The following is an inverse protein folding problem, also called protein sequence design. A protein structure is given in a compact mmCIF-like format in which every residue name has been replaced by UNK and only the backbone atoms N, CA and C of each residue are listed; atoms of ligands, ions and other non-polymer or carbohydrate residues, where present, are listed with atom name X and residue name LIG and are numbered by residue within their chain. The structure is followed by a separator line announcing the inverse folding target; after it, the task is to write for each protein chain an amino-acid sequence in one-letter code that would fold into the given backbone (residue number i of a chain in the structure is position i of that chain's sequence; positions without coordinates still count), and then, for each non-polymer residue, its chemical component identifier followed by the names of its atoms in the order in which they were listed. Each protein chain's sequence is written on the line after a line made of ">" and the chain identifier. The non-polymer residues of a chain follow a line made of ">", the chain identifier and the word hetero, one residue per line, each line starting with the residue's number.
data_IF_510838081979
#
_entry.id   IF_510838081979
#
_cell.length_a   1.000
_cell.length_b   1.000
_cell.length_c   1.000
_cell.angle_alpha   90.00
_cell.angle_beta   90.00
_cell.angle_gamma   90.00
#
_symmetry.space_group_name_H-M   'P 1'
#
loop_
_entity.id
_entity.type
_entity.pdbx_description
1 polymer ?
#
# COMPACT_ATOMS: atom_id res chain seq x y z
N UNK A 1 -23.28 52.32 -23.92
CA UNK A 1 -23.69 50.92 -23.94
C UNK A 1 -23.63 50.08 -24.56
N UNK A 2 -22.45 48.92 -25.02
CA UNK A 2 -22.17 48.27 -25.89
C UNK A 2 -21.90 46.90 -25.02
N UNK A 3 -22.57 46.01 -25.62
CA UNK A 3 -22.86 44.78 -24.81
C UNK A 3 -21.85 43.57 -25.66
N UNK A 4 -20.82 43.01 -24.90
CA UNK A 4 -19.96 42.27 -25.01
C UNK A 4 -20.50 40.76 -25.08
N UNK A 5 -20.71 39.53 -26.17
CA UNK A 5 -20.79 38.19 -25.38
C UNK A 5 -19.91 37.65 -25.20
N UNK A 6 -19.86 37.26 -23.66
CA UNK A 6 -19.21 36.17 -23.08
C UNK A 6 -19.09 35.06 -24.03
N UNK A 7 -18.35 34.31 -24.64
CA UNK A 7 -17.89 33.05 -25.13
C UNK A 7 -18.02 31.92 -23.84
N UNK A 8 -18.94 31.28 -23.37
CA UNK A 8 -18.56 30.14 -22.52
C UNK A 8 -17.85 28.81 -23.43
N UNK A 9 -17.08 28.92 -22.32
CA UNK A 9 -15.60 27.50 -23.10
C UNK A 9 -15.90 26.42 -22.05
N UNK A 10 -16.70 25.41 -22.82
CA UNK A 10 -17.10 24.12 -22.03
C UNK A 10 -16.18 22.84 -21.95
N UNK A 11 -15.05 23.02 -20.99
CA UNK A 11 -14.49 22.34 -20.85
C UNK A 11 -14.45 20.87 -20.94
N UNK A 12 -14.44 20.07 -21.96
CA UNK A 12 -14.64 18.23 -22.00
C UNK A 12 -13.86 18.10 -20.97
N UNK A 13 -13.82 17.48 -19.87
CA UNK A 13 -13.58 16.05 -19.44
C UNK A 13 -12.97 15.36 -20.52
N UNK A 14 -11.75 14.80 -20.71
CA UNK A 14 -11.14 14.00 -21.16
C UNK A 14 -11.33 12.63 -20.71
N UNK A 15 -12.14 11.44 -20.67
CA UNK A 15 -12.07 10.43 -19.88
C UNK A 15 -10.52 9.42 -20.82
N UNK A 16 -9.93 9.27 -20.21
CA UNK A 16 -8.92 8.56 -20.34
C UNK A 16 -9.01 7.08 -21.17
N UNK A 17 -8.21 6.60 -22.01
CA UNK A 17 -8.16 6.10 -23.30
C UNK A 17 -7.67 4.72 -22.60
N UNK A 18 -7.73 3.42 -22.61
CA UNK A 18 -7.35 1.86 -22.36
C UNK A 18 -5.53 2.32 -22.87
N UNK A 19 -5.78 2.64 -24.34
CA UNK A 19 -4.74 3.10 -25.14
C UNK A 19 -3.47 3.92 -24.58
N UNK A 20 -3.71 5.22 -23.68
CA UNK A 20 -2.94 5.70 -22.86
C UNK A 20 -2.32 5.46 -21.70
N UNK A 21 -2.90 4.48 -20.95
CA UNK A 21 -2.31 3.49 -20.06
C UNK A 21 -1.42 2.50 -20.12
N UNK A 22 -2.11 1.87 -21.74
CA UNK A 22 -0.91 0.73 -21.94
C UNK A 22 0.31 1.89 -22.52
N UNK A 23 0.40 2.94 -23.14
CA UNK A 23 1.86 3.67 -23.22
C UNK A 23 2.58 3.77 -22.32
N UNK A 24 1.86 4.19 -20.86
CA UNK A 24 2.29 4.77 -19.83
C UNK A 24 3.05 3.34 -19.27
N UNK A 25 2.65 2.45 -19.29
CA UNK A 25 3.01 1.11 -19.05
C UNK A 25 4.10 0.55 -19.80
N UNK A 26 4.56 1.10 -21.14
CA UNK A 26 5.54 0.78 -21.65
C UNK A 26 6.16 2.02 -22.21
N UNK A 27 6.07 3.31 -21.47
CA UNK A 27 7.49 3.98 -21.32
C UNK A 27 7.72 3.26 -20.07
N UNK A 28 7.06 2.92 -18.82
CA UNK A 28 7.70 2.30 -17.61
C UNK A 28 8.54 1.53 -17.64
N UNK A 29 8.82 0.81 -18.68
CA UNK A 29 9.71 0.47 -18.95
C UNK A 29 11.18 0.52 -18.85
N UNK A 30 11.07 2.14 -18.72
CA UNK A 30 12.02 2.62 -18.59
C UNK A 30 13.67 2.84 -18.46
N UNK A 31 14.23 2.62 -19.52
CA UNK A 31 16.20 2.77 -19.56
C UNK A 31 16.60 2.75 -18.17
N UNK A 32 16.38 3.90 -16.92
CA UNK A 32 17.36 3.47 -16.41
C UNK A 32 17.09 1.83 -15.31
N UNK A 33 16.02 1.67 -15.29
CA UNK A 33 15.77 -0.42 -14.58
C UNK A 33 16.16 -1.37 -16.01
N UNK A 34 16.25 -0.85 -16.96
CA UNK A 34 17.12 -1.55 -17.90
C UNK A 34 18.58 -1.74 -17.82
N UNK A 35 18.90 -0.40 -17.47
CA UNK A 35 20.16 0.32 -17.88
C UNK A 35 20.94 -0.64 -16.23
N UNK A 36 20.55 -0.53 -15.10
CA UNK A 36 20.92 -0.94 -13.88
C UNK A 36 20.64 -2.82 -14.60
N UNK A 37 19.97 -3.34 -14.78
CA UNK A 37 19.89 -4.65 -14.98
C UNK A 37 20.92 -5.23 -16.09
N UNK A 38 21.27 -4.16 -17.13
CA UNK A 38 22.56 -5.04 -17.89
C UNK A 38 23.86 -4.77 -16.75
N UNK A 39 24.10 -3.17 -15.84
CA UNK A 39 25.18 -2.94 -14.81
C UNK A 39 24.90 -3.91 -13.82
N UNK A 40 24.18 -5.13 -13.37
CA UNK A 40 24.60 -5.96 -12.50
C UNK A 40 25.36 -7.40 -13.13
N UNK A 41 24.82 -7.56 -14.55
CA UNK A 41 26.30 -8.32 -15.14
C UNK A 41 27.55 -8.17 -15.08
N UNK A 42 27.67 -6.36 -15.12
CA UNK A 42 28.89 -5.92 -15.06
C UNK A 42 29.63 -5.52 -13.38
N UNK A 43 29.07 -6.11 -12.92
CA UNK A 43 29.61 -6.39 -11.45
C UNK A 43 29.41 -6.09 -10.28
N UNK A 44 28.19 -5.32 -10.49
CA UNK A 44 27.23 -4.37 -9.23
C UNK A 44 26.47 -5.34 -8.72
N UNK A 45 26.40 -6.73 -8.97
CA UNK A 45 25.28 -7.95 -8.23
C UNK A 45 24.78 -7.13 -6.44
N UNK A 46 25.85 -7.32 -5.86
CA UNK A 46 25.39 -7.11 -4.47
C UNK A 46 24.25 -6.02 -4.30
N UNK A 47 24.46 -4.81 -4.80
CA UNK A 47 23.12 -3.70 -5.31
C UNK A 47 21.83 -3.97 -5.42
N UNK A 48 21.40 -5.57 -5.83
CA UNK A 48 20.27 -6.22 -6.35
C UNK A 48 20.00 -7.08 -4.63
N UNK A 49 21.01 -7.56 -4.12
CA UNK A 49 20.54 -8.04 -3.03
C UNK A 49 19.85 -7.30 -1.62
N UNK A 50 19.04 -7.79 -0.97
CA UNK A 50 18.41 -7.17 0.16
C UNK A 50 19.60 -7.37 1.94
N UNK A 51 19.31 -6.52 2.66
CA UNK A 51 20.21 -7.04 3.63
C UNK A 51 19.32 -8.28 4.78
N UNK A 52 18.05 -7.73 4.46
CA UNK A 52 16.60 -8.58 4.95
C UNK A 52 15.85 -8.57 3.90
N UNK A 53 15.39 -10.30 3.79
CA UNK A 53 14.05 -10.56 3.28
C UNK A 53 12.71 -10.98 4.04
N UNK A 54 11.87 -10.17 4.13
CA UNK A 54 10.75 -10.70 5.06
C UNK A 54 9.54 -11.17 3.83
N UNK A 55 8.40 -11.72 4.52
CA UNK A 55 6.67 -11.82 3.81
C UNK A 55 6.23 -10.20 3.21
N UNK A 56 6.44 -9.90 4.84
CA UNK A 56 5.99 -8.38 4.77
C UNK A 56 6.11 -7.90 6.24
N UNK A 57 5.92 -6.49 5.88
CA UNK A 57 6.48 -5.52 7.21
C UNK A 57 5.69 -6.10 8.48
N UNK A 58 5.04 -6.76 9.03
CA UNK A 58 4.53 -7.45 10.12
C UNK A 58 5.68 -8.02 10.71
N UNK A 59 6.41 -9.12 9.96
CA UNK A 59 8.10 -9.53 10.10
C UNK A 59 9.16 -8.85 10.40
N UNK A 60 8.85 -7.62 10.91
CA UNK A 60 10.34 -6.80 10.89
C UNK A 60 10.32 -6.27 12.82
N UNK A 61 11.25 -6.44 13.22
CA UNK A 61 11.58 -5.53 14.54
C UNK A 61 11.80 -4.27 14.31
N UNK A 62 11.22 -3.21 14.37
CA UNK A 62 10.69 -1.84 14.21
C UNK A 62 11.75 -1.64 15.35
N UNK A 63 11.39 -2.10 16.34
CA UNK A 63 11.90 -1.43 17.95
C UNK A 63 13.38 -1.38 18.23
N UNK A 64 13.95 -3.37 17.51
CA UNK A 64 15.80 -3.41 17.51
C UNK A 64 16.26 -2.46 16.48
N UNK A 65 15.54 -2.28 15.46
CA UNK A 65 16.19 -1.21 14.46
C UNK A 65 16.47 -0.01 14.85
N UNK A 66 15.19 0.62 15.24
CA UNK A 66 15.39 1.69 16.00
C UNK A 66 16.78 1.99 17.15
N UNK A 67 16.73 1.12 17.96
CA UNK A 67 17.71 0.59 18.63
C UNK A 67 18.99 0.41 18.34
N UNK A 68 19.11 -0.37 17.35
CA UNK A 68 20.45 -0.33 16.20
C UNK A 68 21.09 1.46 16.04
N UNK A 69 19.97 2.29 15.76
CA UNK A 69 20.85 4.00 15.98
C UNK A 69 20.06 4.33 13.88
N UNK A 70 19.18 3.51 14.02
CA UNK A 70 17.85 4.10 12.39
C UNK A 70 17.22 5.14 12.88
N UNK A 71 17.23 6.10 11.94
CA UNK A 71 16.68 7.62 12.27
C UNK A 71 15.54 7.70 11.58
N UNK A 72 15.29 6.91 10.31
CA UNK A 72 13.51 6.93 9.86
C UNK A 72 13.56 5.99 8.36
N UNK A 73 12.51 5.88 8.23
CA UNK A 73 11.98 4.82 7.23
C UNK A 73 11.36 5.22 5.91
N UNK A 74 12.23 4.74 4.78
CA UNK A 74 11.86 4.91 3.52
C UNK A 74 10.75 3.90 3.03
N UNK A 75 9.50 3.92 2.49
CA UNK A 75 8.60 2.78 2.07
C UNK A 75 8.53 3.19 0.40
N UNK A 76 8.79 1.92 -0.47
CA UNK A 76 8.12 2.23 -1.73
C UNK A 76 6.70 2.00 -1.18
N UNK A 77 5.32 2.43 -1.96
CA UNK A 77 4.22 2.50 -2.20
C UNK A 77 3.22 0.92 -2.52
N UNK A 78 3.66 0.67 -3.92
CA UNK A 78 2.63 0.02 -4.55
C UNK A 78 3.62 -1.57 -4.34
N UNK A 79 2.71 -2.44 -3.98
CA UNK A 79 2.98 -4.21 -3.81
C UNK A 79 3.90 -3.60 -2.18
N UNK A 80 4.43 -2.66 -1.84
CA UNK A 80 5.08 -3.08 -0.69
C UNK A 80 3.88 -2.46 0.56
N UNK A 81 2.93 -1.43 0.88
CA UNK A 81 2.27 -0.72 1.45
C UNK A 81 0.57 -0.88 1.16
N UNK A 82 0.69 -0.46 0.05
CA UNK A 82 -0.85 -0.69 -1.01
C UNK A 82 -0.49 -2.11 -1.94
N UNK A 83 -1.55 -2.38 -2.26
CA UNK A 83 -2.33 -2.79 -3.46
C UNK A 83 -2.00 -2.17 -5.05
N UNK A 84 -1.46 -2.57 -5.86
CA UNK A 84 -1.13 -1.57 -7.11
C UNK A 84 -2.18 -0.78 -7.39
N UNK A 85 -1.64 0.20 -7.47
CA UNK A 85 -2.52 1.96 -8.24
C UNK A 85 -3.45 2.22 -7.12
N UNK A 86 -3.97 1.24 -5.64
CA UNK A 86 -4.37 1.81 -4.36
C UNK A 86 -3.89 3.17 -4.29
N UNK A 87 -4.97 3.79 -3.32
CA UNK A 87 -4.45 4.60 -2.86
C UNK A 87 -4.35 4.64 -0.76
N UNK A 88 -5.01 3.27 -0.93
CA UNK A 88 -4.76 3.32 0.77
C UNK A 88 -4.29 1.57 1.05
N UNK A 89 -3.75 1.82 2.40
CA UNK A 89 -2.54 0.79 3.06
C UNK A 89 -3.81 -0.38 2.67
N UNK A 90 -2.83 -1.90 2.45
CA UNK A 90 -3.94 -2.98 2.71
C UNK A 90 -3.88 -3.29 3.99
N UNK A 91 -4.95 -3.42 4.21
CA UNK A 91 -6.16 -3.64 5.79
C UNK A 91 -5.44 -4.77 6.45
N UNK A 92 -4.69 -5.83 6.28
CA UNK A 92 -3.72 -7.03 6.28
C UNK A 92 -2.49 -5.66 7.43
N UNK A 93 -1.72 -4.95 6.57
CA UNK A 93 -0.63 -4.03 7.44
C UNK A 93 -1.44 -3.31 7.93
N UNK A 94 -2.24 -2.22 8.07
CA UNK A 94 -2.30 -1.62 9.14
C UNK A 94 -1.91 -1.52 10.28
N UNK A 95 -2.28 -2.52 11.11
CA UNK A 95 -1.51 -2.68 12.93
C UNK A 95 -0.12 -2.83 12.88
N UNK A 96 0.52 -3.29 11.84
CA UNK A 96 2.24 -3.05 11.29
C UNK A 96 2.94 -1.76 11.02
N UNK A 97 1.74 -1.07 10.35
CA UNK A 97 2.41 0.35 9.97
C UNK A 97 2.28 1.35 11.30
N UNK A 98 1.13 1.47 11.99
CA UNK A 98 1.05 1.93 13.15
C UNK A 98 2.42 1.55 14.11
N UNK A 99 2.71 0.45 13.81
CA UNK A 99 3.33 -0.25 15.39
C UNK A 99 5.09 0.46 14.84
N UNK A 100 5.33 0.53 13.35
CA UNK A 100 6.78 1.14 12.75
C UNK A 100 6.59 2.41 12.93
N UNK A 101 6.14 3.28 12.59
CA UNK A 101 5.24 4.18 12.89
C UNK A 101 5.89 4.98 13.95
N UNK A 102 5.09 4.30 15.42
CA UNK A 102 5.41 4.04 16.70
C UNK A 102 6.68 4.07 17.34
N UNK A 103 7.02 3.06 16.27
CA UNK A 103 8.76 2.88 16.77
C UNK A 103 9.77 3.85 16.42
N UNK A 104 9.39 4.66 15.10
CA UNK A 104 10.30 5.41 14.71
C UNK A 104 9.60 7.04 14.81
N UNK A 105 8.70 7.40 15.71
CA UNK A 105 7.94 8.69 16.17
C UNK A 105 7.67 9.66 15.37
N UNK A 106 7.08 8.46 13.96
CA UNK A 106 6.22 9.02 12.84
C UNK A 106 7.39 10.03 11.66
N UNK A 107 8.62 8.88 11.94
CA UNK A 107 10.18 9.30 10.69
C UNK A 107 9.61 8.50 9.76
N UNK A 108 8.86 8.79 8.55
CA UNK A 108 8.51 7.74 7.25
C UNK A 108 8.09 8.79 6.27
N UNK A 109 8.74 8.22 5.56
CA UNK A 109 8.48 9.04 4.28
C UNK A 109 8.06 7.47 2.69
N UNK A 110 6.97 8.21 2.18
CA UNK A 110 7.01 7.66 1.11
C UNK A 110 7.67 7.77 -0.04
N UNK A 111 8.58 6.89 -0.79
CA UNK A 111 8.70 7.16 -1.91
C UNK A 111 8.43 6.51 -3.14
N UNK A 112 8.23 7.12 -3.88
CA UNK A 112 7.70 5.98 -5.49
C UNK A 112 7.75 6.26 -6.88
N UNK A 113 7.97 5.39 -7.52
CA UNK A 113 8.07 6.07 -8.93
C UNK A 113 6.95 6.77 -9.82
N UNK A 114 5.58 7.03 -8.86
CA UNK A 114 4.73 7.31 -9.74
C UNK A 114 3.98 8.75 -8.96
N UNK A 115 3.65 8.61 -8.02
CA UNK A 115 3.36 9.43 -6.91
C UNK A 115 4.19 9.78 -6.37
N UNK A 116 4.37 11.97 -6.39
CA UNK A 116 5.35 12.58 -6.16
C UNK A 116 6.65 12.60 -7.20
N UNK A 117 6.54 11.72 -7.84
CA UNK A 117 7.90 11.91 -9.33
C UNK A 117 7.09 13.23 -10.28
N UNK A 118 7.89 14.09 -10.24
CA UNK A 118 7.59 15.86 -11.15
C UNK A 118 7.30 14.75 -12.56
N UNK A 119 7.79 14.09 -13.13
CA UNK A 119 7.16 13.67 -14.34
C UNK A 119 5.44 13.03 -14.38
N UNK A 120 5.46 12.24 -13.28
CA UNK A 120 4.02 11.70 -12.84
C UNK A 120 3.08 12.63 -12.16
N UNK A 121 3.38 13.13 -10.97
CA UNK A 121 2.92 13.55 -10.26
C UNK A 121 3.11 15.13 -10.22
N UNK A 122 3.31 15.74 -11.66
CA UNK A 122 3.84 17.17 -11.75
C UNK A 122 3.31 18.50 -10.29
N UNK A 123 2.16 18.06 -10.57
CA UNK A 123 1.18 18.96 -9.16
C UNK A 123 1.24 18.63 -7.85
N UNK A 124 1.64 17.44 -7.66
CA UNK A 124 1.21 16.61 -6.28
C UNK A 124 0.33 16.24 -6.22
N UNK A 125 -0.71 16.06 -6.58
CA UNK A 125 -2.16 15.87 -6.29
C UNK A 125 -2.42 14.41 -5.67
N UNK A 126 -2.02 13.59 -6.17
CA UNK A 126 -2.08 11.61 -5.52
C UNK A 126 -1.03 12.00 -4.36
N UNK A 127 -0.14 12.74 -4.62
CA UNK A 127 1.11 12.65 -3.35
C UNK A 127 0.21 13.17 -2.40
N UNK A 128 -0.41 13.96 -2.42
CA UNK A 128 -1.90 14.99 -1.44
C UNK A 128 -2.57 14.04 -0.99
N UNK A 129 -3.21 13.09 -1.88
CA UNK A 129 -4.15 11.96 -1.26
C UNK A 129 -3.47 11.13 -0.98
N UNK A 130 -2.81 10.68 -0.97
CA UNK A 130 -2.10 9.66 0.05
C UNK A 130 -1.54 9.91 0.90
N UNK A 131 -0.90 11.15 1.58
CA UNK A 131 -0.96 11.82 2.58
C UNK A 131 -1.87 12.14 3.45
N UNK A 132 -2.83 12.62 2.69
CA UNK A 132 -4.43 12.57 3.67
C UNK A 132 -4.82 10.74 3.89
N UNK A 133 -4.69 9.85 3.50
CA UNK A 133 -5.02 8.74 3.52
C UNK A 133 -4.13 7.71 4.48
N UNK A 134 -2.90 8.42 4.29
CA UNK A 134 -2.16 7.33 5.10
C UNK A 134 -0.90 7.79 6.18
N UNK A 135 -1.46 9.21 6.13
CA UNK A 135 -0.37 9.73 7.40
C UNK A 135 0.40 9.76 7.28
N UNK A 136 1.55 9.43 6.28
CA UNK A 136 3.14 9.55 6.05
C UNK A 136 3.01 10.89 4.84
N UNK A 137 3.79 11.52 4.98
CA UNK A 137 4.38 12.14 3.89
C UNK A 137 5.09 11.52 2.43
N UNK A 138 5.36 12.09 1.44
CA UNK A 138 5.22 11.63 -0.09
C UNK A 138 6.31 12.25 -0.12
N UNK A 139 7.47 11.66 -0.30
CA UNK A 139 8.54 12.12 -1.21
C UNK A 139 8.22 13.24 -2.37
N UNK A 140 8.36 14.44 -2.57
CA UNK A 140 8.48 15.14 -3.89
C UNK A 140 9.99 14.86 -4.54
N UNK A 141 9.98 14.62 -5.82
CA UNK A 141 11.22 14.37 -6.27
C UNK A 141 11.52 14.23 -7.90
N UNK A 142 12.41 14.40 -9.13
CA UNK A 142 12.36 14.49 -10.12
C UNK A 142 12.96 12.85 -11.05
N UNK A 143 13.51 12.26 -10.24
CA UNK A 143 14.26 11.51 -10.89
C UNK A 143 13.78 10.09 -9.88
N UNK A 144 13.23 8.62 -11.24
CA UNK A 144 13.00 8.01 -10.43
C UNK A 144 14.14 6.37 -9.73
N UNK A 145 13.78 5.77 -8.67
CA UNK A 145 14.67 4.59 -8.25
C UNK A 145 14.67 4.02 -9.85
N UNK A 146 16.01 3.14 -9.91
CA UNK A 146 16.82 3.47 -8.65
C UNK A 146 17.76 4.18 -9.20
N UNK A 147 17.72 5.58 -9.85
CA UNK A 147 18.60 6.27 -10.44
C UNK A 147 18.05 7.68 -9.19
N UNK A 148 18.96 8.71 -9.52
CA UNK A 148 18.35 9.91 -8.76
C UNK A 148 19.66 9.72 -7.26
N UNK A 149 19.74 11.05 -6.71
CA UNK A 149 20.22 11.21 -5.55
C UNK A 149 19.46 11.00 -4.49
N UNK A 150 20.27 11.18 -3.05
CA UNK A 150 19.56 10.85 -1.63
C UNK A 150 19.43 12.15 -1.09
N UNK A 151 19.50 13.31 -1.57
CA UNK A 151 19.56 14.85 -1.26
C UNK A 151 18.00 15.06 -0.64
N UNK A 152 17.22 15.32 -1.35
CA UNK A 152 15.95 15.26 -0.77
C UNK A 152 15.53 14.36 0.69
N UNK A 153 15.79 12.85 0.55
CA UNK A 153 15.74 12.36 1.94
C UNK A 153 17.02 12.75 2.87
N UNK A 154 17.71 12.70 3.27
CA UNK A 154 18.69 13.22 3.51
C UNK A 154 18.11 14.79 4.35
N UNK A 155 17.43 15.94 3.90
CA UNK A 155 17.18 17.21 4.19
C UNK A 155 16.00 16.59 4.73
N UNK A 156 14.85 15.75 3.89
CA UNK A 156 13.62 15.26 4.94
C UNK A 156 13.58 14.76 6.43
N UNK A 157 14.96 13.96 6.31
CA UNK A 157 15.11 13.12 7.46
C UNK A 157 16.50 13.91 8.85
N UNK A 158 16.85 15.03 7.98
CA UNK A 158 17.91 15.60 8.90
C UNK A 158 18.83 14.51 9.09
N UNK A 159 19.48 13.52 8.44
CA UNK A 159 20.28 12.85 8.47
C UNK A 159 21.41 11.84 7.45
N UNK A 160 21.95 11.64 7.07
CA UNK A 160 22.73 10.99 6.39
C UNK A 160 21.61 9.55 5.73
N UNK A 161 22.19 9.30 4.33
CA UNK A 161 20.84 8.17 3.72
C UNK A 161 21.76 6.58 4.94
N UNK A 162 22.45 6.57 5.25
CA UNK A 162 22.91 5.33 6.37
C UNK A 162 21.88 5.31 7.26
N UNK A 163 21.96 6.20 7.65
CA UNK A 163 21.13 6.20 8.90
C UNK A 163 19.45 5.63 8.40
N UNK A 164 19.33 5.38 7.46
CA UNK A 164 17.82 5.40 6.57
C UNK A 164 17.44 3.67 6.35
N UNK A 165 16.41 3.41 6.71
CA UNK A 165 15.91 2.07 5.96
C UNK A 165 15.10 2.12 4.89
N UNK A 166 15.76 1.56 3.72
CA UNK A 166 14.75 1.77 2.10
C UNK A 166 13.87 0.51 2.49
N UNK A 167 12.35 0.28 2.54
CA UNK A 167 11.64 -0.96 2.39
C UNK A 167 10.88 -1.03 1.58
N UNK A 168 10.97 -1.89 0.56
CA UNK A 168 10.19 -2.41 -1.08
C UNK A 168 10.24 -3.69 -1.20
N UNK A 169 9.11 -3.98 -2.24
CA UNK A 169 9.58 -5.44 -3.11
C UNK A 169 9.58 -5.10 -4.26
N UNK A 170 10.91 -4.94 -4.49
CA UNK A 170 11.65 -4.67 -6.17
C UNK A 170 13.13 -4.33 -5.99
N UNK A 171 13.69 -5.53 -5.77
CA UNK A 171 15.19 -5.90 -5.64
C UNK A 171 15.84 -4.84 -6.90
N UNK A 172 14.93 -4.63 -8.33
CA UNK A 172 16.19 -3.63 -9.17
C UNK A 172 15.82 -2.31 -8.92
N UNK A 173 14.74 -1.89 -7.93
CA UNK A 173 14.22 -0.20 -8.01
C UNK A 173 14.49 0.16 -6.04
N UNK A 174 13.90 -1.03 -5.40
CA UNK A 174 14.07 -0.50 -3.95
C UNK A 174 15.18 -1.12 -3.38
N UNK A 175 16.07 -1.94 -3.34
CA UNK A 175 17.02 -2.68 -2.96
C UNK A 175 18.36 -1.79 -3.53
N UNK A 176 17.86 -1.88 -4.72
CA UNK A 176 19.25 -0.91 -5.16
C UNK A 176 19.67 0.35 -5.44
N UNK A 177 17.96 0.88 -5.10
CA UNK A 177 18.46 2.29 -4.69
C UNK A 177 18.66 2.29 -3.40
N UNK A 178 18.28 2.17 -2.77
CA UNK A 178 19.17 1.53 -0.78
C UNK A 178 20.38 1.41 -0.22
N UNK A 179 20.95 0.24 -1.18
CA UNK A 179 22.70 -0.20 -1.71
C UNK A 179 22.87 0.97 -1.94
N UNK A 180 22.80 1.53 -3.13
CA UNK A 180 23.36 2.68 -3.85
C UNK A 180 23.86 3.83 -2.68
N UNK A 181 23.40 4.39 -1.92
CA UNK A 181 22.97 5.51 -0.85
C UNK A 181 23.18 4.40 0.36
N UNK A 182 23.65 3.63 0.69
CA UNK A 182 24.30 3.39 1.85
C UNK A 182 22.82 2.92 2.84
N UNK A 183 21.88 2.90 2.13
CA UNK A 183 20.59 2.77 3.75
C UNK A 183 20.74 1.31 3.87
N UNK A 184 19.93 0.45 4.98
CA UNK A 184 19.63 -0.37 5.49
C UNK A 184 18.54 -1.07 4.01
N UNK A 185 18.26 -2.08 3.82
CA UNK A 185 17.50 -2.65 2.84
C UNK A 185 16.81 -3.55 3.29
N UNK A 186 14.94 -3.73 3.06
CA UNK A 186 14.55 -4.75 4.01
C UNK A 186 13.18 -4.94 2.38
N UNK A 187 13.65 -6.07 1.99
CA UNK A 187 12.90 -6.84 0.99
C UNK A 187 11.22 -7.43 1.47
N UNK A 188 10.82 -6.50 1.03
CA UNK A 188 8.95 -7.21 0.99
C UNK A 188 8.34 -8.35 -0.13
N UNK A 189 8.25 -9.39 0.39
CA UNK A 189 7.02 -9.65 -1.26
C UNK A 189 5.94 -9.22 -1.86
N UNK A 190 6.03 -8.79 -2.59
CA UNK A 190 4.78 -7.91 -3.30
C UNK A 190 3.21 -8.99 -2.71
N UNK A 191 2.99 -7.68 -2.23
CA UNK A 191 1.15 -8.28 -1.99
C UNK A 191 0.13 -8.90 -2.81
N UNK A 192 0.68 -8.41 -4.13
CA UNK A 192 -0.38 -9.40 -4.83
C UNK A 192 0.45 -9.36 -6.31
N UNK A 193 0.04 -10.06 -7.29
CA UNK A 193 0.46 -10.59 -8.86
C UNK A 193 -0.84 -10.27 -9.73
N UNK A 194 -1.79 -10.13 -8.99
CA UNK A 194 -2.93 -9.80 -10.06
C UNK A 194 -3.26 -8.45 -10.09
N UNK A 195 -3.53 -8.41 -11.35
CA UNK A 195 -3.60 -6.70 -12.39
C UNK A 195 -2.34 -6.65 -12.87
N UNK A 196 -1.31 -7.05 -12.55
CA UNK A 196 0.34 -6.62 -12.79
C UNK A 196 0.41 -6.52 -14.50
N UNK A 197 0.80 -5.61 -15.18
CA UNK A 197 0.98 -5.90 -16.63
C UNK A 197 1.84 -7.10 -16.69
N UNK A 198 1.83 -8.32 -17.79
CA UNK A 198 2.85 -9.28 -18.04
C UNK A 198 4.06 -9.21 -17.95
N UNK A 199 4.30 -7.39 -18.94
CA UNK A 199 5.70 -7.30 -18.69
C UNK A 199 6.90 -7.49 -17.25
N UNK A 200 5.83 -6.83 -16.38
CA UNK A 200 6.24 -6.33 -14.67
C UNK A 200 5.88 -7.77 -14.13
N UNK A 201 5.50 -8.62 -14.53
CA UNK A 201 5.77 -10.26 -13.71
C UNK A 201 6.52 -10.97 -14.40
N UNK A 202 6.87 -10.83 -15.66
CA UNK A 202 8.12 -11.21 -16.03
C UNK A 202 9.20 -10.81 -15.37
N UNK A 203 9.73 -9.38 -15.20
CA UNK A 203 10.57 -8.43 -14.79
C UNK A 203 11.18 -9.06 -13.42
N UNK A 204 9.52 -9.04 -12.72
CA UNK A 204 9.94 -9.98 -11.41
C UNK A 204 10.15 -11.10 -11.75
N UNK A 205 10.17 -12.46 -12.31
CA UNK A 205 10.89 -13.35 -12.44
C UNK A 205 12.23 -13.50 -12.89
N UNK A 206 12.44 -12.39 -13.72
CA UNK A 206 13.86 -12.31 -13.56
C UNK A 206 14.75 -11.62 -12.46
N UNK A 207 14.34 -11.26 -12.12
CA UNK A 207 14.99 -10.48 -10.99
C UNK A 207 15.10 -11.33 -9.48
N UNK A 208 14.09 -12.08 -9.07
CA UNK A 208 14.27 -13.15 -8.54
C UNK A 208 15.23 -14.63 -8.67
N UNK A 209 14.89 -14.86 -9.91
CA UNK A 209 15.93 -15.73 -10.49
C UNK A 209 17.72 -15.49 -10.37
N UNK A 210 18.09 -14.17 -10.77
CA UNK A 210 19.18 -13.68 -10.83
C UNK A 210 19.84 -13.34 -9.13
N UNK A 211 18.51 -12.63 -8.37
CA UNK A 211 19.15 -12.45 -6.72
C UNK A 211 18.78 -14.29 -6.28
N UNK A 212 17.97 -15.30 -6.60
CA UNK A 212 18.71 -16.27 -5.79
C UNK A 212 19.97 -17.01 -6.60
N UNK A 213 20.42 -16.94 -7.74
CA UNK A 213 21.45 -17.50 -8.41
C UNK A 213 22.58 -16.72 -7.50
N UNK A 214 22.85 -15.55 -7.48
CA UNK A 214 23.90 -14.87 -7.10
C UNK A 214 23.80 -14.86 -5.36
N UNK A 215 22.68 -15.38 -4.63
CA UNK A 215 22.68 -15.70 -3.09
C UNK A 215 23.47 -17.08 -3.14
N UNK A 216 23.29 -17.90 -3.70
CA UNK A 216 23.46 -18.95 -3.79
C UNK A 216 25.13 -19.19 -4.30
N UNK A 217 25.10 -18.30 -4.95
CA UNK A 217 26.51 -17.94 -5.35
C UNK A 217 27.86 -17.16 -4.12
N UNK A 218 27.30 -16.62 -3.00
CA UNK A 218 27.81 -16.46 -2.26
C UNK A 218 28.01 -15.17 -2.14
N UNK A 219 27.25 -14.00 -2.99
CA UNK A 219 26.84 -12.75 -3.36
C UNK A 219 26.56 -12.55 -1.99
N UNK A 220 26.91 -11.09 -1.60
CA UNK A 220 26.22 -10.32 -0.31
C UNK A 220 25.56 -8.91 -0.67
N UNK A 221 24.41 -8.49 -0.14
CA UNK A 221 24.52 -7.05 0.19
C UNK A 221 26.11 -6.30 0.06
N UNK A 222 25.80 -4.89 -0.24
CA UNK A 222 26.86 -4.16 0.50
C UNK A 222 27.19 -4.21 1.69
N UNK A 223 27.91 -4.17 2.76
CA UNK A 223 28.38 -4.42 4.18
C UNK A 223 27.66 -2.49 4.87
N UNK A 224 26.83 -3.24 5.63
CA UNK A 224 26.10 -1.67 6.49
C UNK A 224 26.75 -1.63 7.96
N UNK A 225 27.38 -0.52 8.62
CA UNK A 225 28.42 -0.55 9.73
C UNK A 225 27.32 -0.53 10.71
N UNK A 226 26.21 -0.11 10.33
CA UNK A 226 25.02 -0.32 11.65
C UNK A 226 24.16 -1.58 11.87
N UNK A 227 24.40 -2.59 10.55
CA UNK A 227 23.95 -3.70 10.85
C UNK A 227 25.03 -4.80 10.24
N UNK A 228 25.61 -4.88 10.80
CA UNK A 228 26.82 -6.32 10.22
C UNK A 228 25.81 -7.57 10.19
N UNK A 229 26.33 -8.87 9.07
CA UNK A 229 25.71 -9.89 8.67
C UNK A 229 25.27 -10.34 10.24
N UNK A 230 26.04 -10.65 10.39
CA UNK A 230 25.52 -11.87 11.98
C UNK A 230 24.51 -10.85 12.74
N UNK A 231 23.98 -9.73 12.54
CA UNK A 231 22.83 -8.88 13.39
C UNK A 231 21.75 -8.99 12.60
N UNK A 232 22.01 -9.47 11.33
CA UNK A 232 20.65 -9.15 10.33
C UNK A 232 19.45 -10.13 10.62
N UNK A 233 19.83 -11.60 11.15
CA UNK A 233 18.65 -12.36 11.87
C UNK A 233 17.62 -11.36 12.78
N UNK A 234 18.30 -10.80 13.62
CA UNK A 234 18.12 -10.62 15.09
C UNK A 234 17.11 -9.02 14.57
N UNK A 235 16.63 -8.88 13.47
CA UNK A 235 15.48 -7.75 12.73
C UNK A 235 14.51 -8.45 12.40
N UNK A 236 14.87 -9.42 12.29
CA UNK A 236 13.41 -10.46 11.74
C UNK A 236 12.50 -11.11 13.04
N UNK A 237 11.32 -10.77 13.14
CA UNK A 237 10.00 -11.39 14.12
C UNK A 237 9.01 -12.16 13.56
N UNK A 238 8.56 -13.15 14.43
CA UNK A 238 7.64 -13.43 13.62
C UNK A 238 5.94 -12.69 14.21
N UNK A 239 5.00 -12.69 13.11
CA UNK A 239 4.23 -11.57 13.44
C UNK A 239 3.25 -11.75 14.57
N UNK A 240 2.65 -11.23 15.05
CA UNK A 240 1.84 -11.42 16.37
C UNK A 240 0.54 -11.95 16.14
N UNK A 241 0.04 -13.20 16.65
CA UNK A 241 -1.19 -12.96 15.68
C UNK A 241 -2.37 -12.37 15.85
N UNK A 242 -3.01 -12.79 14.70
CA UNK A 242 -4.47 -11.65 14.70
C UNK A 242 -5.10 -11.32 16.09
N UNK A 243 -5.65 -10.29 16.37
CA UNK A 243 -6.79 -10.02 17.29
C UNK A 243 -7.72 -11.17 16.96
N UNK A 244 -8.28 -12.08 18.43
CA UNK A 244 -9.72 -13.39 17.99
C UNK A 244 -10.67 -12.34 17.36
N UNK A 245 -11.43 -12.97 16.95
CA UNK A 245 -12.38 -12.58 15.86
C UNK A 245 -13.71 -11.77 16.72
N UNK A 246 -14.03 -10.82 16.70
CA UNK A 246 -15.41 -10.17 17.53
C UNK A 246 -16.22 -11.87 17.24
N UNK A 247 -16.86 -12.06 19.04
CA UNK A 247 -18.24 -13.02 19.22
C UNK A 247 -18.89 -12.53 17.67
N UNK A 248 -19.73 -13.78 17.10
CA UNK A 248 -20.56 -13.39 16.92
C UNK A 248 -22.19 -12.80 17.17
N UNK A 249 -22.45 -11.35 16.62
CA UNK A 249 -23.31 -10.91 16.90
C UNK A 249 -24.62 -11.60 17.42
N UNK A 250 -24.75 -11.85 18.84
CA UNK A 250 -25.98 -12.02 19.45
C UNK A 250 -27.24 -11.60 18.62
N UNK A 251 -28.19 -12.68 17.98
CA UNK A 251 -29.32 -11.96 17.30
C UNK A 251 -29.79 -11.00 18.26
N UNK A 252 -30.43 -10.21 17.98
CA UNK A 252 -31.73 -9.02 18.63
C UNK A 252 -32.44 -9.88 19.58
N UNK A 253 -32.75 -9.73 21.11
CA UNK A 253 -33.58 -10.07 21.54
C UNK A 253 -35.07 -9.28 20.89
N UNK A 254 -36.01 -9.98 20.15
CA UNK A 254 -36.96 -9.28 19.90
C UNK A 254 -37.62 -8.47 20.71
N UNK A 255 -38.31 -7.55 20.49
CA UNK A 255 -39.30 -6.44 21.52
C UNK A 255 -40.17 -7.60 22.08
N UNK A 256 -40.16 -7.12 23.87
CA UNK A 256 -40.72 -7.52 24.85
C UNK A 256 -42.56 -7.47 24.16
N UNK A 257 -43.03 -8.79 24.41
CA UNK A 257 -44.37 -9.04 24.34
C UNK A 257 -45.47 -7.71 24.96
N UNK A 258 -46.28 -7.17 25.03
CA UNK A 258 -47.32 -5.96 25.16
C UNK A 258 -47.70 -6.74 26.75
N UNK A 259 -47.38 -6.36 27.45
CA UNK A 259 -48.13 -6.48 29.35
C UNK A 259 -49.67 -5.96 28.94
N UNK A 260 -50.49 -6.91 29.32
CA UNK A 260 -51.47 -7.28 29.34
C UNK A 260 -52.48 -6.25 30.94
N UNK A 261 -52.74 -4.91 30.39
CA UNK A 261 -53.63 -4.36 31.58
C UNK A 261 -55.17 -4.22 31.05
N UNK A 262 -55.41 -4.48 32.51
CA UNK A 262 -56.97 -4.75 32.60
C UNK A 262 -57.66 -3.44 32.12
N UNK A 263 -59.00 -3.58 31.81
CA UNK A 263 -59.81 -2.96 31.73
C UNK A 263 -60.98 -3.15 32.34
N UNK A 264 -61.71 -2.65 33.20
CA UNK A 264 -62.68 -3.12 33.64
C UNK A 264 -64.07 -2.23 33.66
N UNK A 265 -65.26 -2.49 32.77
CA UNK A 265 -66.73 -2.10 32.91
C UNK A 265 -66.36 -0.78 31.10
N UNK A 266 -67.78 -0.41 31.37
CA UNK A 266 -69.28 -1.21 31.71
C UNK A 266 -70.30 -0.41 30.35
N UNK A 267 -71.37 -1.42 29.81
CA UNK A 267 -72.49 -1.08 29.60
C UNK A 267 -72.30 0.08 27.71
N UNK A 268 -73.07 0.11 26.92
CA UNK A 268 -74.18 -1.04 26.70
C UNK A 268 -75.19 -0.89 25.02
N UNK A 269 -75.64 -1.82 24.98
CA UNK A 269 -76.44 -2.15 23.57
C UNK A 269 -76.43 -1.45 22.38
N UNK A 270 -76.51 -1.45 21.46
CA UNK A 270 -77.88 -1.72 20.69
C UNK A 270 -77.23 -2.49 19.38
N UNK A 271 -78.49 -3.65 19.12
CA UNK A 271 -78.70 -4.25 17.73
C UNK A 271 -78.26 -4.55 16.54
N UNK A 272 -77.82 -6.09 16.40
CA UNK A 272 -78.20 -6.48 14.87
C UNK A 272 -77.84 -5.70 13.65
N UNK A 273 -77.17 -6.61 13.31
CA UNK A 273 -77.84 -7.01 11.30
C UNK A 273 -76.10 -8.27 10.90
N UNK A 274 -76.13 -9.45 10.71
CA UNK A 274 -76.10 -10.28 9.97
C UNK A 274 -75.92 -10.12 8.71
N UNK A 275 -74.72 -11.04 8.10
CA UNK A 275 -75.07 -12.25 6.90
C UNK A 275 -74.08 -11.75 6.00
N UNK A 276 -73.19 -13.30 5.82
CA UNK A 276 -72.43 -13.53 4.52
C UNK A 276 -71.15 -13.31 3.86
N UNK A 277 -70.22 -14.66 4.57
CA UNK A 277 -69.53 -15.40 3.53
C UNK A 277 -69.77 -15.55 2.34
N UNK A 278 -69.12 -15.32 1.66
CA UNK A 278 -68.50 -16.82 0.78
C UNK A 278 -66.97 -16.71 0.53
N UNK A 279 -65.45 -17.51 1.02
CA UNK A 279 -65.45 -18.58 0.60
C UNK A 279 -65.00 -18.42 -1.26
N UNK A 280 -63.72 -18.41 -1.06
CA UNK A 280 -62.73 -19.44 -1.86
C UNK A 280 -63.16 -19.58 -3.72
N UNK A 281 -62.46 -18.99 -4.49
CA UNK A 281 -61.28 -20.06 -5.20
C UNK A 281 -60.06 -19.51 -5.82
N UNK A 282 -58.61 -20.28 -6.10
CA UNK A 282 -57.94 -19.78 -7.07
C UNK A 282 -58.05 -20.37 -8.28
N UNK A 283 -57.49 -19.75 -9.31
CA UNK A 283 -56.93 -20.53 -10.68
C UNK A 283 -55.94 -19.16 -11.35
N UNK A 284 -54.48 -19.81 -11.49
CA UNK A 284 -54.28 -20.79 -12.49
C UNK A 284 -53.25 -19.54 -13.16
N UNK A 285 -52.06 -19.88 -12.99
CA UNK A 285 -50.95 -20.29 -14.30
C UNK A 285 -51.33 -19.68 -15.89
N UNK A 286 -50.20 -18.90 -16.61
CA UNK A 286 -49.62 -19.25 -17.12
C UNK A 286 -48.30 -18.65 -17.64
#
# INVERSE_FOLDING_TARGET
>A
MRIIPHRFRLSKSKANSPASDMARVQQNFNSAGVGLFFSLFAGSQSLALPHVAVPDIRHVDWAKLRSAGFRGLVFDKDNTLSRPFALEVEPSLRGALDRCLTAFEGRAVLYSNSAGLKQYDPDGAEAQQLEAALGIPVLRHTEKKPGGGCAELESHFGCPAADLIMVGDRYLTDVAFGNRHGMLTIHVQPLTSRGEPLGVLMARRVEEFWVARWTAAGVHPPAHTRAPYKSLQGFITEPSPPPPSPPPLRPESGPPPPSAAAVTGSSAAVAAAAAVLPQATPAAQK
#
